data_IF_217771407627
#
_entry.id   IF_217771407627
#
_cell.length_a   1.000
_cell.length_b   1.000
_cell.length_c   1.000
_cell.angle_alpha   90.00
_cell.angle_beta   90.00
_cell.angle_gamma   90.00
#
_symmetry.space_group_name_H-M   'P 1'
#
loop_
_entity.id
_entity.type
_entity.pdbx_description
1 polymer ?
#
# COMPACT_ATOMS: atom_id res chain seq x y z
N UNK A 1 17.45 -28.06 59.96
CA UNK A 1 17.40 -26.58 59.27
C UNK A 1 16.52 -26.83 58.01
N UNK A 2 15.01 -27.87 58.08
CA UNK A 2 14.04 -27.98 58.10
C UNK A 2 12.95 -26.46 57.47
N UNK A 3 12.52 -26.75 56.53
CA UNK A 3 11.83 -25.87 55.49
C UNK A 3 11.31 -24.61 55.96
N UNK A 4 11.50 -24.39 54.08
CA UNK A 4 10.61 -22.89 53.52
C UNK A 4 10.48 -23.74 52.16
N UNK A 5 9.75 -24.47 51.68
CA UNK A 5 9.86 -24.89 50.73
C UNK A 5 7.55 -25.16 50.63
N UNK A 6 7.17 -24.44 50.66
CA UNK A 6 6.16 -24.78 50.49
C UNK A 6 5.06 -23.66 50.58
N UNK A 7 5.22 -22.48 50.06
CA UNK A 7 3.82 -21.44 49.79
C UNK A 7 4.04 -20.45 48.55
N UNK A 8 4.14 -20.74 47.52
CA UNK A 8 3.72 -19.84 46.67
C UNK A 8 2.95 -20.89 45.24
N UNK A 9 2.14 -21.74 45.62
CA UNK A 9 0.61 -22.22 45.08
C UNK A 9 -0.50 -21.88 45.36
N UNK A 10 -1.19 -20.96 45.00
CA UNK A 10 -2.53 -20.31 44.67
C UNK A 10 -2.35 -19.12 44.52
N UNK A 11 -2.51 -19.05 42.74
CA UNK A 11 -3.21 -17.61 42.55
C UNK A 11 -3.03 -17.50 41.26
N UNK A 12 -3.96 -19.30 40.27
CA UNK A 12 -4.11 -19.25 39.03
C UNK A 12 -5.80 -19.43 39.04
N UNK A 13 -6.37 -18.77 38.98
CA UNK A 13 -8.03 -18.25 39.01
C UNK A 13 -8.37 -17.33 38.52
N UNK A 14 -8.63 -16.95 37.56
CA UNK A 14 -10.00 -17.07 36.91
C UNK A 14 -10.16 -16.16 35.48
N UNK A 15 -10.82 -16.30 34.46
CA UNK A 15 -11.37 -15.22 33.45
C UNK A 15 -10.63 -15.30 31.79
N UNK A 16 -10.64 -16.34 31.41
CA UNK A 16 -10.96 -16.47 30.22
C UNK A 16 -12.54 -16.59 29.66
N UNK A 17 -13.02 -15.36 29.52
CA UNK A 17 -14.28 -14.54 28.87
C UNK A 17 -14.20 -15.09 27.48
N UNK A 18 -14.87 -16.42 26.91
CA UNK A 18 -14.53 -16.15 25.61
C UNK A 18 -15.57 -15.43 24.77
N UNK A 19 -15.88 -14.16 24.37
CA UNK A 19 -16.43 -13.08 23.84
C UNK A 19 -16.75 -13.42 22.91
N UNK A 20 -18.08 -14.47 22.08
CA UNK A 20 -18.28 -14.44 20.76
C UNK A 20 -18.87 -13.39 19.83
N UNK A 21 -18.04 -13.29 18.91
CA UNK A 21 -18.59 -11.85 18.07
C UNK A 21 -19.60 -12.19 17.38
N UNK A 22 -20.73 -11.38 17.94
CA UNK A 22 -22.37 -11.45 17.19
C UNK A 22 -21.60 -10.69 15.87
N UNK A 23 -21.69 -11.48 14.75
CA UNK A 23 -21.06 -11.05 13.44
C UNK A 23 -22.66 -10.45 12.68
N UNK A 24 -23.17 -9.61 13.35
CA UNK A 24 -24.16 -8.66 12.31
C UNK A 24 -23.62 -8.67 11.42
N UNK A 25 -24.76 -9.11 10.10
CA UNK A 25 -24.37 -9.30 8.59
C UNK A 25 -24.82 -7.60 8.51
N UNK A 26 -23.99 -7.19 8.31
CA UNK A 26 -23.87 -5.75 8.08
C UNK A 26 -23.81 -6.09 6.07
N UNK A 27 -25.12 -6.28 5.59
CA UNK A 27 -24.78 -6.10 4.14
C UNK A 27 -24.93 -4.41 4.20
N UNK A 28 -23.34 -4.30 3.84
CA UNK A 28 -23.26 -3.05 3.24
C UNK A 28 -23.63 -3.08 1.52
N UNK A 29 -24.61 -2.31 1.67
CA UNK A 29 -25.38 -1.77 0.14
C UNK A 29 -23.95 -1.63 -0.12
N UNK A 30 -24.50 -2.32 -1.30
CA UNK A 30 -23.31 -1.64 -2.48
C UNK A 30 -23.05 -0.64 -3.00
N UNK A 31 -21.95 0.31 -2.73
CA UNK A 31 -21.47 1.81 -2.98
C UNK A 31 -21.68 1.53 -4.53
N UNK A 32 -22.63 2.45 -4.94
CA UNK A 32 -22.97 2.52 -5.95
C UNK A 32 -21.96 3.03 -7.07
N UNK A 33 -20.86 2.16 -7.64
CA UNK A 33 -20.00 2.98 -8.14
C UNK A 33 -20.81 4.20 -9.36
N UNK A 34 -20.52 5.50 -9.50
CA UNK A 34 -21.18 6.27 -9.93
C UNK A 34 -20.08 6.26 -10.80
N UNK A 35 -19.95 5.17 -12.10
CA UNK A 35 -19.66 5.60 -13.53
C UNK A 35 -19.96 6.76 -14.13
N UNK A 36 -19.33 7.90 -14.15
CA UNK A 36 -19.70 8.56 -15.19
C UNK A 36 -19.51 8.51 -16.51
N UNK A 37 -20.54 8.03 -17.35
CA UNK A 37 -20.63 7.76 -18.84
C UNK A 37 -20.99 9.22 -19.54
N UNK A 38 -19.57 9.06 -20.16
CA UNK A 38 -19.68 10.44 -20.92
C UNK A 38 -20.60 9.87 -22.49
N UNK A 39 -21.82 10.18 -22.67
CA UNK A 39 -22.37 9.65 -23.95
C UNK A 39 -21.51 9.91 -24.95
N UNK A 40 -20.75 9.85 -25.39
CA UNK A 40 -21.01 9.77 -27.13
C UNK A 40 -21.15 8.11 -27.75
N UNK A 41 -22.08 8.59 -28.70
CA UNK A 41 -22.73 7.36 -29.78
C UNK A 41 -21.70 6.92 -30.72
N UNK A 42 -20.52 6.01 -30.30
CA UNK A 42 -19.52 5.12 -31.37
C UNK A 42 -19.03 3.93 -30.38
N UNK A 43 -19.67 2.90 -31.13
CA UNK A 43 -19.69 1.62 -31.21
C UNK A 43 -18.62 1.03 -29.35
N UNK A 44 -19.26 0.98 -28.60
CA UNK A 44 -19.18 -0.15 -27.32
C UNK A 44 -17.67 -0.10 -27.09
N UNK A 45 -16.64 1.26 -27.21
CA UNK A 45 -15.26 0.95 -25.84
C UNK A 45 -15.93 1.33 -24.77
N UNK A 46 -16.21 0.42 -24.09
CA UNK A 46 -16.38 1.02 -22.36
C UNK A 46 -14.98 1.56 -22.03
N UNK A 47 -15.20 2.85 -21.67
CA UNK A 47 -13.67 4.04 -21.15
C UNK A 47 -13.71 3.79 -19.91
N UNK A 48 -12.93 2.94 -19.45
CA UNK A 48 -12.70 2.65 -17.94
C UNK A 48 -12.14 3.91 -17.49
N UNK A 49 -12.38 4.75 -16.79
CA UNK A 49 -12.21 6.03 -15.62
C UNK A 49 -11.85 5.75 -14.44
N UNK A 50 -10.28 5.63 -14.68
CA UNK A 50 -9.61 5.00 -12.80
C UNK A 50 -9.55 6.52 -12.36
N UNK A 51 -9.60 6.90 -11.52
CA UNK A 51 -9.35 8.31 -10.45
C UNK A 51 -7.90 8.16 -10.08
N UNK A 52 -6.93 9.29 -10.63
CA UNK A 52 -5.94 9.22 -10.08
C UNK A 52 -5.29 8.95 -8.78
N UNK A 53 -6.02 9.77 -8.32
CA UNK A 53 -5.95 9.55 -6.67
C UNK A 53 -6.02 8.04 -5.97
N UNK A 54 -6.42 7.14 -6.43
CA UNK A 54 -6.73 5.92 -6.07
C UNK A 54 -5.41 4.77 -6.34
N UNK A 55 -5.65 5.46 -8.22
CA UNK A 55 -4.14 4.88 -8.51
C UNK A 55 -2.74 5.35 -7.92
N UNK A 56 -2.94 5.80 -7.87
CA UNK A 56 -1.25 6.63 -6.88
C UNK A 56 -1.41 5.97 -5.49
N UNK A 57 -2.43 5.94 -5.12
CA UNK A 57 -2.72 5.13 -3.47
C UNK A 57 -2.18 3.72 -3.47
N UNK A 58 -3.10 2.90 -4.56
CA UNK A 58 -2.46 1.65 -5.04
C UNK A 58 -1.02 1.46 -5.40
N UNK A 59 -0.23 2.21 -5.71
CA UNK A 59 1.51 2.21 -6.36
C UNK A 59 2.12 2.47 -4.58
N UNK A 60 1.42 3.74 -4.51
CA UNK A 60 2.51 3.56 -2.87
C UNK A 60 2.04 2.24 -2.05
N UNK A 61 0.84 1.99 -1.87
CA UNK A 61 0.75 0.97 -0.86
C UNK A 61 1.23 -0.52 -1.22
N UNK A 62 1.80 -0.55 -3.09
CA UNK A 62 2.51 -1.89 -3.24
C UNK A 62 3.58 -1.58 -3.16
N UNK A 63 4.54 -0.69 -3.26
CA UNK A 63 5.99 -0.01 -2.69
C UNK A 63 5.90 -0.78 -1.29
N UNK A 64 5.30 0.00 -0.18
CA UNK A 64 5.00 -0.09 1.10
C UNK A 64 5.35 -1.72 1.23
N UNK A 65 4.33 -2.57 0.72
CA UNK A 65 4.32 -3.89 1.15
C UNK A 65 5.79 -4.43 0.82
N UNK A 66 6.38 -3.88 -0.49
CA UNK A 66 7.66 -4.71 -1.47
C UNK A 66 8.38 -4.11 -0.29
N UNK A 67 8.48 -3.09 0.08
CA UNK A 67 9.62 -2.48 1.34
C UNK A 67 9.98 -3.54 2.48
N UNK A 68 8.74 -3.92 2.96
CA UNK A 68 8.77 -4.58 4.03
C UNK A 68 9.94 -5.95 3.91
N UNK A 69 9.89 -6.37 2.95
CA UNK A 69 11.06 -7.83 2.34
C UNK A 69 11.73 -7.91 1.36
N UNK A 70 12.09 -6.55 0.89
CA UNK A 70 13.07 -5.77 -0.34
C UNK A 70 14.02 -4.71 0.51
N UNK A 71 15.16 -4.72 0.50
CA UNK A 71 15.74 -3.69 0.60
C UNK A 71 15.50 -2.34 0.05
N UNK A 72 15.76 -1.33 -0.25
CA UNK A 72 15.64 -0.04 -0.74
C UNK A 72 16.18 -0.14 -2.00
N UNK A 73 17.48 -0.75 -2.10
CA UNK A 73 17.82 -1.07 -3.32
C UNK A 73 18.03 -1.75 -4.22
N UNK A 74 17.03 -2.77 -3.85
CA UNK A 74 16.25 -4.29 -4.87
C UNK A 74 15.21 -3.69 -5.42
N UNK A 75 14.58 -2.93 -4.96
CA UNK A 75 13.26 -2.16 -5.72
C UNK A 75 13.31 -1.40 -6.57
N UNK A 76 12.72 -1.57 -7.83
CA UNK A 76 12.80 -1.36 -9.43
C UNK A 76 11.65 -0.93 -9.98
N UNK A 77 11.14 0.63 -10.03
CA UNK A 77 10.11 1.21 -11.15
C UNK A 77 10.84 1.26 -12.58
N UNK A 78 10.10 0.25 -13.26
CA UNK A 78 10.17 0.68 -14.87
C UNK A 78 9.29 1.79 -15.45
N UNK A 79 9.73 2.65 -16.03
CA UNK A 79 8.96 3.50 -16.63
C UNK A 79 8.31 3.15 -18.15
N UNK A 80 7.67 3.91 -18.83
CA UNK A 80 7.17 4.08 -19.99
C UNK A 80 7.85 4.08 -20.98
N UNK A 81 9.42 5.24 -20.56
CA UNK A 81 10.23 5.55 -22.14
C UNK A 81 12.18 4.84 -21.86
N UNK A 82 11.66 3.35 -21.03
CA UNK A 82 12.53 2.26 -20.61
C UNK A 82 13.57 2.80 -19.86
N UNK A 83 13.62 3.75 -18.55
CA UNK A 83 14.28 4.65 -17.57
C UNK A 83 13.67 3.54 -16.73
N UNK A 84 14.40 3.64 -15.84
CA UNK A 84 14.06 2.84 -14.49
C UNK A 84 14.38 4.04 -13.40
N UNK A 85 13.72 3.70 -12.23
CA UNK A 85 13.87 3.95 -11.00
C UNK A 85 14.33 3.26 -9.76
N UNK A 86 15.37 3.21 -9.22
CA UNK A 86 16.16 2.58 -8.63
C UNK A 86 16.55 3.24 -7.04
N UNK A 87 17.46 2.75 -6.01
CA UNK A 87 17.62 2.82 -4.62
C UNK A 87 16.88 3.71 -4.01
N UNK A 88 15.45 3.56 -4.24
CA UNK A 88 14.21 4.41 -3.50
C UNK A 88 13.96 4.71 -2.51
N UNK A 89 14.41 5.18 -1.46
CA UNK A 89 14.31 5.45 -0.32
C UNK A 89 13.01 5.84 0.49
N UNK A 90 12.28 6.86 -0.52
CA UNK A 90 11.19 6.74 -0.37
C UNK A 90 10.18 7.57 -1.41
N UNK A 91 8.69 7.48 -1.43
CA UNK A 91 7.71 7.87 -2.35
C UNK A 91 6.48 8.42 -2.10
N UNK A 92 6.01 10.04 -2.37
CA UNK A 92 4.83 10.53 -1.99
C UNK A 92 4.33 11.00 -2.98
N UNK A 93 3.04 10.50 -3.11
CA UNK A 93 1.80 12.08 -4.00
C UNK A 93 2.07 13.14 -3.66
N UNK A 94 2.38 14.01 -5.18
CA UNK A 94 1.67 15.10 -5.23
C UNK A 94 0.34 15.79 -4.86
N UNK A 95 0.31 17.12 -4.72
CA UNK A 95 -1.48 17.66 -4.16
C UNK A 95 -2.29 16.92 -5.09
N UNK A 96 -2.23 16.65 -6.48
CA UNK A 96 -2.92 16.06 -7.21
C UNK A 96 -3.21 15.11 -7.66
N UNK A 97 -2.64 14.41 -7.31
CA UNK A 97 -1.92 12.67 -7.22
C UNK A 97 -2.02 12.04 -8.70
N UNK A 98 -1.70 13.10 -9.42
CA UNK A 98 -1.26 12.60 -10.73
C UNK A 98 0.82 12.70 -10.63
N UNK A 99 1.06 13.07 -10.13
CA UNK A 99 2.87 12.98 -9.72
C UNK A 99 3.09 12.04 -8.59
N UNK A 100 4.24 11.51 -9.04
CA UNK A 100 4.53 10.57 -7.58
C UNK A 100 6.09 10.92 -7.79
N UNK A 101 6.79 11.65 -6.29
CA UNK A 101 7.82 11.96 -5.98
C UNK A 101 8.59 11.22 -5.42
N UNK A 102 9.71 10.36 -5.99
CA UNK A 102 11.07 9.71 -5.92
C UNK A 102 11.51 10.43 -4.92
N UNK A 103 12.27 9.84 -3.82
CA UNK A 103 13.55 10.00 -2.89
C UNK A 103 14.42 8.89 -3.34
N UNK A 104 15.39 9.11 -3.90
CA UNK A 104 16.47 8.13 -4.15
C UNK A 104 18.05 8.78 -3.62
N UNK A 105 18.72 7.38 -3.01
CA UNK A 105 20.14 7.56 -2.86
C UNK A 105 20.78 7.30 -3.97
N UNK A 106 22.21 8.43 -4.75
CA UNK A 106 23.16 8.02 -5.45
C UNK A 106 24.53 8.70 -4.60
N UNK A 107 25.23 8.37 -5.52
CA UNK A 107 26.61 8.28 -4.93
C UNK A 107 26.95 10.26 -4.69
N UNK A 108 26.57 10.95 -4.79
CA UNK A 108 26.54 12.45 -4.50
C UNK A 108 25.43 12.82 -3.41
N UNK A 109 24.37 12.00 -3.40
CA UNK A 109 23.80 12.20 -2.16
C UNK A 109 21.71 11.76 -2.39
N UNK A 110 21.46 12.67 -2.05
CA UNK A 110 19.70 12.06 -2.31
C UNK A 110 19.26 13.07 -3.35
N UNK A 111 18.80 12.70 -4.22
CA UNK A 111 18.06 12.75 -5.67
C UNK A 111 16.57 12.96 -5.34
N UNK A 112 15.70 13.91 -5.51
CA UNK A 112 14.54 13.85 -6.01
C UNK A 112 14.06 14.41 -7.13
N UNK A 113 12.93 13.05 -7.87
CA UNK A 113 12.64 13.21 -8.76
C UNK A 113 11.19 13.32 -8.91
N UNK A 114 10.26 14.07 -9.87
CA UNK A 114 8.74 14.10 -10.03
C UNK A 114 8.66 13.05 -11.64
N UNK A 115 7.64 12.43 -11.53
CA UNK A 115 6.81 10.85 -12.33
C UNK A 115 5.67 11.24 -12.60
N UNK A 116 5.18 11.23 -13.59
CA UNK A 116 3.89 11.36 -13.88
C UNK A 116 3.37 9.75 -13.50
N UNK A 117 2.29 9.60 -12.79
CA UNK A 117 1.60 8.24 -12.52
C UNK A 117 1.21 7.02 -13.64
N UNK A 118 0.94 7.78 -14.74
CA UNK A 118 1.02 6.94 -16.34
C UNK A 118 2.42 6.76 -16.79
N UNK A 119 3.23 7.19 -16.53
CA UNK A 119 4.59 6.90 -17.05
C UNK A 119 4.85 5.82 -16.06
N UNK A 120 4.37 4.98 -15.04
CA UNK A 120 5.12 4.04 -14.66
C UNK A 120 3.84 2.94 -15.33
N UNK A 121 4.75 1.37 -15.69
CA UNK A 121 4.67 0.31 -15.90
C UNK A 121 4.37 -0.82 -14.78
N UNK A 122 5.51 -0.62 -13.82
CA UNK A 122 5.70 -1.81 -12.72
C UNK A 122 7.13 -1.15 -12.05
N UNK A 123 6.09 -2.51 -11.13
CA UNK A 123 7.51 -2.11 -9.82
C UNK A 123 7.51 -3.80 -9.56
N UNK A 124 8.83 -3.91 -9.41
CA UNK A 124 9.38 -5.22 -9.16
C UNK A 124 10.76 -5.01 -8.18
N UNK A 125 11.14 -6.33 -7.92
CA UNK A 125 12.37 -6.58 -6.66
C UNK A 125 13.42 -7.37 -7.69
N UNK A 126 14.68 -6.75 -7.63
CA UNK A 126 15.72 -8.03 -7.94
C UNK A 126 16.15 -9.06 -6.78
#
# INVERSE_FOLDING_TARGET
MKNIFFLFLMLLGSLFSQTTPNIKKNVIASSEIKASALSTSDSTRAILTIDPKLRTQDIIQTYNEIKKDATSSKIIFYLNNNKTISNIVDITSAANATLLIFKTTTNVGIKQEAVFIEDIISISTL
#
